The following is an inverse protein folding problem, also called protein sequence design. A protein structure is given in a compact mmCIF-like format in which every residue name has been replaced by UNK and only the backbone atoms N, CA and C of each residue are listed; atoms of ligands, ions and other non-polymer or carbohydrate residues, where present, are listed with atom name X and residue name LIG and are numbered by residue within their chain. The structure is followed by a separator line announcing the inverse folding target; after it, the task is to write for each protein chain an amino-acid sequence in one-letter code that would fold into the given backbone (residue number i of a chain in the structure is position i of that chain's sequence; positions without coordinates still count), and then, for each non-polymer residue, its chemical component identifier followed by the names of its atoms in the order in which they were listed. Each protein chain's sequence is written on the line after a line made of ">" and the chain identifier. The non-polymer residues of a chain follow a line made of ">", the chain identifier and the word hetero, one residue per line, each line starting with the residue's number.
data_IF_805052285310
#
_entry.id   IF_805052285310
#
_cell.length_a   1.000
_cell.length_b   1.000
_cell.length_c   1.000
_cell.angle_alpha   90.00
_cell.angle_beta   90.00
_cell.angle_gamma   90.00
#
_symmetry.space_group_name_H-M   'P 1'
#
loop_
_entity.id
_entity.type
_entity.pdbx_description
1 polymer ?
#
# COMPACT_ATOMS: atom_id res chain seq x y z
N UNK A 1 19.16 -34.15 31.35
CA UNK A 1 19.34 -33.56 29.97
C UNK A 1 17.84 -33.60 29.52
N UNK A 2 17.42 -32.52 29.49
CA UNK A 2 15.50 -32.23 29.29
C UNK A 2 15.76 -31.79 28.07
N UNK A 3 15.39 -32.23 26.99
CA UNK A 3 14.76 -31.64 25.90
C UNK A 3 13.44 -30.98 26.50
N UNK A 4 13.16 -29.87 26.89
CA UNK A 4 11.89 -28.73 26.89
C UNK A 4 11.30 -28.66 25.36
N UNK A 5 10.87 -29.54 24.55
CA UNK A 5 9.74 -29.47 23.56
C UNK A 5 8.45 -28.20 24.34
N UNK A 6 9.21 -27.31 23.60
CA UNK A 6 8.38 -25.78 23.73
C UNK A 6 6.91 -26.00 23.25
N UNK A 7 5.86 -25.99 23.80
CA UNK A 7 4.69 -26.20 23.82
C UNK A 7 4.00 -25.33 21.98
N UNK A 8 3.84 -26.24 21.23
CA UNK A 8 3.65 -25.64 19.63
C UNK A 8 1.93 -26.28 20.15
N UNK A 9 0.92 -25.10 20.86
CA UNK A 9 -0.29 -24.94 21.26
C UNK A 9 -1.22 -24.96 19.91
N UNK A 10 -1.57 -25.70 19.46
CA UNK A 10 -2.80 -25.33 18.38
C UNK A 10 -4.02 -24.34 18.12
N UNK A 11 -3.13 -22.87 18.50
CA UNK A 11 -3.85 -22.20 18.69
C UNK A 11 -3.68 -20.89 17.82
N UNK A 12 -4.13 -19.45 17.83
CA UNK A 12 -3.90 -18.82 17.12
C UNK A 12 -2.81 -17.76 18.06
N UNK A 13 -1.64 -17.88 17.36
CA UNK A 13 -0.46 -16.78 17.78
C UNK A 13 -0.57 -15.40 17.54
N UNK A 14 -0.41 -14.69 18.92
CA UNK A 14 -0.56 -13.15 19.15
C UNK A 14 0.33 -13.06 17.74
N UNK A 15 2.00 -13.11 18.15
CA UNK A 15 3.03 -12.89 17.33
C UNK A 15 2.17 -12.79 15.39
N UNK A 16 1.70 -13.89 15.42
CA UNK A 16 1.02 -13.86 13.93
C UNK A 16 0.24 -12.62 13.35
N UNK A 17 -1.07 -12.76 14.76
CA UNK A 17 -2.25 -11.71 14.50
C UNK A 17 -1.38 -10.36 14.25
N UNK A 18 -0.35 -9.91 15.14
CA UNK A 18 0.25 -8.75 15.06
C UNK A 18 0.77 -8.46 13.76
N UNK A 19 1.46 -9.71 12.92
CA UNK A 19 2.31 -9.59 12.06
C UNK A 19 1.22 -9.58 10.99
N UNK A 20 -0.19 -9.57 10.66
CA UNK A 20 -1.21 -10.11 9.93
C UNK A 20 -1.94 -8.50 9.69
N UNK A 21 -2.01 -7.86 11.31
CA UNK A 21 -2.48 -6.21 10.90
C UNK A 21 -1.59 -5.39 10.56
N UNK A 22 -0.31 -5.42 10.91
CA UNK A 22 0.70 -4.93 10.41
C UNK A 22 1.21 -4.91 9.12
N UNK A 23 1.12 -5.59 8.30
CA UNK A 23 1.16 -6.52 7.10
C UNK A 23 0.23 -5.64 6.36
N UNK A 24 -1.71 -6.06 6.94
CA UNK A 24 -2.42 -5.11 6.23
C UNK A 24 -2.58 -4.23 5.94
N UNK A 25 -2.44 -3.00 7.31
CA UNK A 25 -1.88 -1.85 7.50
C UNK A 25 -0.96 -1.27 6.03
N UNK A 26 -0.02 -1.74 6.40
CA UNK A 26 1.22 -1.30 5.53
C UNK A 26 0.90 -1.63 4.16
N UNK A 27 1.12 -2.89 3.56
CA UNK A 27 0.53 -3.09 2.36
C UNK A 27 -0.41 -2.30 1.43
N UNK A 28 -1.49 -1.73 2.44
CA UNK A 28 -2.62 -1.28 2.13
C UNK A 28 -2.64 0.53 1.96
N UNK A 29 -1.74 1.10 1.97
CA UNK A 29 -1.00 2.26 2.31
C UNK A 29 -1.52 3.36 3.08
N UNK A 30 -1.67 2.90 4.52
CA UNK A 30 -1.82 3.58 5.86
C UNK A 30 -0.61 4.34 5.97
N UNK A 31 -0.95 5.26 6.72
CA UNK A 31 0.66 6.13 7.56
C UNK A 31 1.37 4.93 8.00
N UNK A 32 2.52 5.39 7.51
CA UNK A 32 3.76 4.85 8.27
C UNK A 32 3.73 5.07 9.55
N UNK A 33 3.56 6.09 10.42
CA UNK A 33 3.52 6.09 11.85
C UNK A 33 2.13 5.62 12.35
N UNK A 34 0.85 5.47 11.70
CA UNK A 34 -0.16 5.51 12.33
C UNK A 34 -0.18 3.92 12.62
N UNK A 35 0.29 3.26 11.36
CA UNK A 35 0.47 2.17 11.53
C UNK A 35 1.16 1.48 12.19
N UNK A 36 2.19 1.68 12.64
CA UNK A 36 3.39 1.43 14.00
C UNK A 36 2.61 1.70 15.28
N UNK A 37 2.03 2.75 15.32
CA UNK A 37 1.49 3.14 16.88
C UNK A 37 0.47 2.05 17.19
N UNK A 38 -0.74 1.72 16.54
CA UNK A 38 -1.79 1.20 16.40
C UNK A 38 -1.40 -0.30 16.76
N UNK A 39 -0.42 -1.07 15.54
CA UNK A 39 0.05 -2.41 16.36
C UNK A 39 0.91 -2.55 17.52
N UNK A 40 1.32 -1.69 17.90
CA UNK A 40 1.87 -1.49 19.12
C UNK A 40 1.21 -1.09 20.15
N UNK A 41 0.33 -0.49 19.83
CA UNK A 41 -0.80 -0.65 21.41
C UNK A 41 -1.79 -1.72 21.20
N UNK A 42 -1.92 -2.31 20.01
CA UNK A 42 -2.60 -3.54 20.02
C UNK A 42 -1.67 -4.78 20.70
N UNK A 43 -0.06 -4.95 20.62
CA UNK A 43 0.66 -5.49 21.45
C UNK A 43 0.65 -5.24 22.65
N UNK A 44 0.82 -4.63 22.81
CA UNK A 44 0.90 -3.72 24.65
C UNK A 44 -0.60 -4.66 24.95
N UNK A 45 -1.67 -4.21 24.39
CA UNK A 45 -2.83 -4.92 25.05
C UNK A 45 -3.08 -6.48 25.28
N UNK A 46 -2.18 -7.36 24.23
CA UNK A 46 -2.40 -8.75 24.38
C UNK A 46 -1.35 -8.75 25.23
N UNK A 47 -0.07 -8.14 25.95
CA UNK A 47 0.54 -8.15 27.10
C UNK A 47 2.40 -8.85 26.25
N UNK A 48 1.91 -8.47 25.07
CA UNK A 48 3.21 -8.90 23.96
C UNK A 48 4.25 -7.49 23.36
N UNK A 49 4.21 -6.95 24.26
CA UNK A 49 5.40 -5.54 23.71
C UNK A 49 6.28 -6.04 22.56
N UNK A 50 5.85 -5.63 21.34
CA UNK A 50 6.50 -5.71 20.23
C UNK A 50 7.11 -4.07 19.49
N UNK A 51 8.30 -3.82 18.97
CA UNK A 51 8.22 -2.58 17.85
C UNK A 51 7.93 -2.87 16.68
N UNK A 52 7.51 -2.11 15.85
CA UNK A 52 7.16 -2.37 14.50
C UNK A 52 8.06 -1.62 13.18
N UNK A 53 8.74 -2.52 12.59
CA UNK A 53 9.67 -1.87 11.61
C UNK A 53 9.33 -1.96 10.52
N UNK A 54 8.73 -1.59 9.43
CA UNK A 54 7.84 -1.45 8.31
C UNK A 54 9.17 -1.09 7.59
N UNK A 55 9.75 -2.34 5.93
CA UNK A 55 10.01 -1.68 5.06
C UNK A 55 9.40 -1.48 3.96
N UNK A 56 10.09 -1.42 3.01
CA UNK A 56 9.25 -1.33 1.48
C UNK A 56 8.70 -2.42 1.07
N UNK A 57 8.62 -3.58 1.25
CA UNK A 57 8.37 -4.50 0.72
C UNK A 57 8.03 -5.99 2.12
N UNK A 58 8.20 -5.65 3.22
CA UNK A 58 8.03 -6.39 4.33
C UNK A 58 7.70 -5.73 5.66
N UNK A 59 6.96 -6.13 6.86
CA UNK A 59 6.91 -5.38 7.87
C UNK A 59 8.18 -6.65 8.84
N UNK A 60 8.71 -6.05 10.17
CA UNK A 60 9.08 -6.94 10.69
C UNK A 60 8.72 -6.51 12.06
N UNK A 61 8.18 -7.13 12.85
CA UNK A 61 7.75 -7.42 14.44
C UNK A 61 9.51 -7.50 15.21
N UNK A 62 9.93 -6.64 15.53
CA UNK A 62 10.93 -6.71 16.76
C UNK A 62 10.94 -6.61 17.92
N UNK A 63 11.69 -7.41 19.38
CA UNK A 63 11.69 -7.18 20.58
C UNK A 63 12.43 -5.62 21.09
N UNK A 64 12.27 -5.42 22.32
CA UNK A 64 12.98 -3.93 22.67
C UNK A 64 14.51 -3.87 22.14
N UNK A 65 15.33 -5.04 22.14
CA UNK A 65 16.35 -4.72 21.56
C UNK A 65 16.56 -4.97 20.32
N UNK A 66 15.98 -4.68 19.27
CA UNK A 66 15.58 -4.81 17.64
C UNK A 66 15.91 -6.42 17.64
N UNK A 67 15.97 -7.07 18.15
CA UNK A 67 16.27 -8.38 17.52
C UNK A 67 14.10 -9.00 16.75
N UNK A 68 14.82 -9.39 15.45
CA UNK A 68 13.93 -9.64 14.97
C UNK A 68 12.55 -10.86 15.36
N UNK A 69 11.17 -11.00 15.70
CA UNK A 69 10.68 -12.17 16.26
C UNK A 69 10.09 -12.59 15.15
N UNK A 70 9.23 -11.57 13.73
CA UNK A 70 8.90 -12.37 12.83
C UNK A 70 8.97 -11.40 11.95
N UNK A 71 9.17 -11.48 10.86
CA UNK A 71 9.27 -10.96 9.20
C UNK A 71 8.15 -11.54 8.16
N UNK A 72 7.64 -10.49 7.95
CA UNK A 72 5.76 -10.39 6.76
C UNK A 72 6.29 -10.00 5.43
N UNK A 73 6.08 -10.80 4.77
CA UNK A 73 6.07 -9.80 3.16
C UNK A 73 4.61 -9.01 3.42
N UNK A 74 5.12 -8.00 3.18
CA UNK A 74 3.73 -7.00 3.04
C UNK A 74 4.02 -5.68 1.88
N UNK A 75 4.12 -6.53 0.32
CA UNK A 75 4.77 -5.44 -0.40
C UNK A 75 2.94 -4.91 -1.11
N UNK A 76 3.47 -3.37 -1.28
CA UNK A 76 2.56 -2.18 -1.63
C UNK A 76 2.01 -2.40 -3.38
N UNK A 77 1.04 -3.36 -3.22
CA UNK A 77 0.38 -3.86 -4.36
C UNK A 77 -0.39 -3.17 -5.23
N UNK A 78 -1.29 -2.83 -4.04
CA UNK A 78 -2.53 -1.90 -4.25
C UNK A 78 -3.15 -1.29 -2.91
N UNK A 79 -3.22 -0.36 -3.09
CA UNK A 79 -3.87 0.69 -1.89
C UNK A 79 -5.33 0.20 -1.92
N UNK A 80 -5.28 -0.34 -0.68
CA UNK A 80 -6.99 -0.55 -0.68
C UNK A 80 -7.71 0.01 0.69
N UNK A 81 -8.26 1.20 0.69
CA UNK A 81 -8.41 2.08 1.95
C UNK A 81 -9.59 1.68 2.61
N UNK A 82 -10.80 0.50 1.67
CA UNK A 82 -11.54 -0.17 2.93
C UNK A 82 -11.14 -1.26 3.70
N UNK A 83 -9.69 -1.78 3.31
CA UNK A 83 -9.31 -2.86 4.28
C UNK A 83 -8.78 -2.02 5.23
N UNK A 84 -7.50 -1.04 4.88
CA UNK A 84 -6.99 -0.05 5.81
C UNK A 84 -7.79 0.32 7.10
N UNK A 85 -8.97 1.14 6.64
CA UNK A 85 -10.09 1.70 7.14
C UNK A 85 -10.68 0.35 8.17
N UNK A 86 -11.21 -0.83 7.77
CA UNK A 86 -11.66 -1.94 8.78
C UNK A 86 -10.66 -2.40 9.24
N UNK A 87 -9.35 -2.53 9.41
CA UNK A 87 -8.34 -2.96 10.11
C UNK A 87 -7.77 -1.89 11.17
N UNK A 88 -8.14 -0.98 11.05
CA UNK A 88 -7.98 0.60 11.75
C UNK A 88 -8.98 1.14 12.92
N UNK A 89 -10.58 0.73 12.30
CA UNK A 89 -11.50 0.14 13.40
C UNK A 89 -11.81 -0.82 14.15
N UNK A 90 -11.23 -1.93 13.49
CA UNK A 90 -10.94 -2.91 14.00
C UNK A 90 -9.68 -2.50 15.45
N UNK A 91 -8.73 -2.54 15.39
CA UNK A 91 -7.28 -2.26 16.28
C UNK A 91 -8.04 -1.14 17.34
N UNK A 92 -8.86 0.01 16.97
CA UNK A 92 -9.61 0.85 18.02
C UNK A 92 -10.36 0.54 18.88
N UNK A 93 -11.00 -0.50 18.44
CA UNK A 93 -12.64 -1.21 19.09
C UNK A 93 -12.23 -2.08 20.24
N UNK A 94 -11.15 -2.85 19.67
CA UNK A 94 -10.55 -4.09 20.36
C UNK A 94 -9.53 -2.88 21.47
N UNK A 95 -8.42 -1.65 21.27
CA UNK A 95 -8.54 -1.39 22.58
C UNK A 95 -9.35 -0.64 23.45
N UNK A 96 -10.35 0.08 22.87
CA UNK A 96 -11.45 0.48 23.70
C UNK A 96 -12.44 -0.57 24.23
N UNK A 97 -12.00 -1.84 24.25
CA UNK A 97 -13.25 -2.95 24.33
C UNK A 97 -12.68 -3.04 25.97
N UNK A 98 -13.54 -3.05 26.92
CA UNK A 98 -13.33 -3.79 28.48
C UNK A 98 -13.02 -5.19 28.56
N UNK A 99 -11.74 -5.91 28.66
CA UNK A 99 -12.37 -7.41 28.89
C UNK A 99 -10.76 -7.95 28.24
N UNK A 100 -10.63 -9.23 28.54
CA UNK A 100 -9.79 -9.96 27.69
C UNK A 100 -9.90 -9.53 26.15
N UNK A 101 -9.02 -10.09 25.32
CA UNK A 101 -8.84 -9.80 24.06
C UNK A 101 -8.98 -11.09 23.21
N UNK A 102 -10.11 -11.66 22.23
CA UNK A 102 -10.13 -12.75 21.71
C UNK A 102 -9.19 -13.00 20.71
N UNK A 103 -8.50 -13.34 20.95
CA UNK A 103 -7.36 -13.68 18.97
C UNK A 103 -8.23 -14.10 18.69
N UNK A 104 -8.65 -15.26 18.65
CA UNK A 104 -8.97 -15.86 17.26
C UNK A 104 -10.44 -15.23 16.59
N UNK A 105 -11.15 -14.63 17.21
CA UNK A 105 -12.55 -13.25 16.79
C UNK A 105 -11.51 -12.19 16.30
N UNK A 106 -10.32 -11.58 16.61
CA UNK A 106 -9.59 -10.87 15.85
C UNK A 106 -8.92 -11.30 14.70
N UNK A 107 -7.90 -12.27 14.60
CA UNK A 107 -7.50 -12.89 13.28
C UNK A 107 -8.70 -12.96 12.44
N UNK A 108 -10.21 -14.16 12.51
CA UNK A 108 -10.95 -14.03 11.74
C UNK A 108 -11.51 -12.80 11.19
N UNK A 109 -11.31 -11.60 11.97
CA UNK A 109 -11.73 -10.40 11.86
C UNK A 109 -11.29 -9.79 10.79
N UNK A 110 -9.80 -9.46 10.97
CA UNK A 110 -8.31 -9.36 10.31
C UNK A 110 -8.68 -10.29 8.91
N UNK A 111 -8.85 -11.34 9.00
CA UNK A 111 -8.78 -12.18 7.98
C UNK A 111 -10.02 -11.87 6.83
N UNK A 112 -11.24 -11.85 7.69
CA UNK A 112 -12.39 -11.14 6.67
C UNK A 112 -12.51 -9.51 6.29
N UNK A 113 -11.59 -8.42 7.23
CA UNK A 113 -11.18 -7.20 6.61
C UNK A 113 -10.45 -7.41 5.10
N UNK A 114 -9.93 -8.29 4.83
CA UNK A 114 -8.45 -8.24 4.14
C UNK A 114 -8.95 -9.10 2.88
N UNK A 115 -10.64 -10.03 3.19
CA UNK A 115 -11.10 -10.13 1.89
C UNK A 115 -12.05 -9.05 0.99
N UNK A 116 -12.34 -7.48 1.99
CA UNK A 116 -12.92 -6.54 0.89
C UNK A 116 -12.73 -6.23 -0.25
N UNK A 117 -13.21 -5.71 -1.25
CA UNK A 117 -13.14 -5.68 -2.05
C UNK A 117 -12.66 -4.37 -2.52
N UNK A 118 -11.39 -3.82 -2.96
CA UNK A 118 -11.06 -2.83 -3.97
C UNK A 118 -12.24 -1.76 -4.31
N UNK A 119 -12.27 -0.54 -4.46
CA UNK A 119 -13.16 0.54 -4.50
C UNK A 119 -14.17 -0.24 -6.42
N UNK A 120 -15.21 0.21 -6.52
CA UNK A 120 -15.78 -0.46 -7.80
C UNK A 120 -15.23 -0.19 -9.06
N UNK A 121 -14.37 -1.13 -9.65
CA UNK A 121 -14.10 -0.66 -10.88
C UNK A 121 -14.82 0.27 -11.82
N UNK A 122 -16.45 0.23 -11.73
CA UNK A 122 -17.05 1.17 -12.56
C UNK A 122 -16.57 2.49 -12.16
N UNK A 123 -16.42 2.91 -11.41
CA UNK A 123 -16.42 4.24 -10.55
C UNK A 123 -15.23 4.88 -10.43
N UNK A 124 -14.15 3.90 -10.54
CA UNK A 124 -12.62 3.99 -10.93
C UNK A 124 -12.12 4.38 -12.05
N UNK A 125 -13.41 3.66 -13.09
CA UNK A 125 -13.15 3.92 -14.50
C UNK A 125 -13.72 5.53 -14.90
N UNK A 126 -14.87 5.34 -14.27
CA UNK A 126 -15.41 6.72 -14.56
C UNK A 126 -14.56 8.36 -13.75
N UNK A 127 -14.33 8.42 -12.68
CA UNK A 127 -13.30 9.19 -12.55
C UNK A 127 -12.29 9.21 -13.36
N UNK A 128 -11.21 8.53 -13.65
CA UNK A 128 -10.67 8.20 -14.32
C UNK A 128 -10.71 9.03 -15.61
N UNK A 129 -11.47 8.92 -16.06
CA UNK A 129 -12.51 9.52 -17.19
C UNK A 129 -13.26 10.93 -17.21
N UNK A 130 -13.04 11.04 -16.03
CA UNK A 130 -13.56 12.74 -15.77
C UNK A 130 -12.21 13.43 -15.59
N UNK A 131 -11.41 12.95 -14.98
CA UNK A 131 -10.04 13.48 -14.80
C UNK A 131 -9.14 13.93 -16.08
N UNK A 132 -9.30 12.93 -16.83
CA UNK A 132 -8.57 12.72 -18.11
C UNK A 132 -9.17 13.70 -19.04
N UNK A 133 -10.12 13.82 -19.11
CA UNK A 133 -11.25 14.56 -20.35
C UNK A 133 -11.38 16.09 -19.46
N UNK A 134 -11.08 16.35 -18.21
CA UNK A 134 -11.24 17.76 -17.50
C UNK A 134 -9.65 18.37 -17.76
N UNK A 135 -8.61 17.54 -17.52
CA UNK A 135 -7.49 17.47 -17.91
C UNK A 135 -7.38 18.29 -19.67
N UNK A 136 -7.91 17.88 -20.38
CA UNK A 136 -7.59 17.54 -22.03
C UNK A 136 -8.53 19.22 -22.06
N UNK A 137 -9.42 19.09 -21.76
CA UNK A 137 -10.00 20.37 -21.95
C UNK A 137 -9.45 21.90 -21.24
N UNK A 138 -9.00 21.74 -19.89
CA UNK A 138 -8.14 22.37 -19.52
C UNK A 138 -7.11 23.26 -20.17
N UNK A 139 -6.70 22.15 -21.15
CA UNK A 139 -5.22 22.01 -22.07
C UNK A 139 -5.38 22.94 -23.26
N UNK A 140 -6.69 22.83 -24.05
CA UNK A 140 -7.02 23.45 -24.83
C UNK A 140 -7.83 22.72 -26.10
N UNK A 141 -7.88 21.06 -25.54
CA UNK A 141 -8.97 20.45 -26.47
C UNK A 141 -9.99 20.78 -26.72
N UNK A 142 -10.47 21.44 -27.93
CA UNK A 142 -11.91 21.48 -28.34
C UNK A 142 -12.34 20.70 -29.21
N UNK A 143 -11.70 19.75 -30.13
CA UNK A 143 -12.08 18.83 -30.88
C UNK A 143 -12.77 17.28 -30.33
N UNK A 144 -13.72 17.18 -30.55
CA UNK A 144 -14.78 16.27 -30.48
C UNK A 144 -13.86 15.24 -30.49
N UNK A 145 -13.00 14.44 -31.48
CA UNK A 145 -12.64 13.27 -31.91
C UNK A 145 -11.74 13.51 -30.65
N UNK A 146 -10.68 14.52 -30.30
CA UNK A 146 -9.82 13.90 -29.55
C UNK A 146 -10.10 13.59 -27.83
N UNK A 147 -10.62 14.36 -27.81
CA UNK A 147 -11.72 14.45 -26.24
C UNK A 147 -12.33 12.98 -26.32
N UNK A 148 -12.78 12.25 -27.16
CA UNK A 148 -12.91 10.93 -27.32
C UNK A 148 -11.85 9.98 -27.36
N UNK A 149 -10.67 10.48 -28.23
CA UNK A 149 -9.43 9.37 -27.58
C UNK A 149 -9.38 9.39 -26.57
N UNK A 150 -9.44 10.92 -25.98
CA UNK A 150 -8.81 10.84 -24.55
C UNK A 150 -9.96 10.23 -23.31
N UNK A 151 -11.06 9.68 -23.81
CA UNK A 151 -11.87 9.77 -22.47
C UNK A 151 -11.60 7.85 -23.07
N UNK A 152 -11.76 7.35 -24.14
CA UNK A 152 -11.65 5.70 -24.48
C UNK A 152 -10.16 4.91 -23.66
N UNK A 153 -8.99 5.99 -23.95
CA UNK A 153 -7.92 5.53 -23.46
C UNK A 153 -7.59 5.57 -22.07
N UNK A 154 -8.23 6.49 -21.21
CA UNK A 154 -8.74 6.30 -19.70
C UNK A 154 -9.41 5.78 -19.25
N UNK A 155 -10.34 5.51 -20.28
CA UNK A 155 -11.21 4.07 -19.40
C UNK A 155 -10.78 2.92 -19.92
N UNK A 156 -9.73 2.48 -21.36
CA UNK A 156 -9.13 1.44 -21.20
C UNK A 156 -8.06 1.19 -20.01
N UNK A 157 -7.47 2.23 -19.97
CA UNK A 157 -5.89 2.34 -18.98
C UNK A 157 -6.43 2.04 -17.86
N UNK A 158 -7.86 2.90 -17.03
CA UNK A 158 -8.06 2.67 -15.67
C UNK A 158 -8.78 1.09 -15.40
N UNK A 159 -9.75 0.35 -16.53
CA UNK A 159 -10.22 -0.78 -16.53
C UNK A 159 -8.72 -1.71 -15.95
N UNK A 160 -8.02 -1.59 -17.40
CA UNK A 160 -6.38 -2.63 -17.42
C UNK A 160 -6.05 -2.66 -15.71
N UNK A 161 -5.77 -1.15 -15.62
CA UNK A 161 -5.11 -1.01 -14.11
C UNK A 161 -5.20 -2.04 -13.03
N UNK A 162 -7.10 -1.69 -13.22
CA UNK A 162 -7.94 -2.63 -11.93
C UNK A 162 -7.81 -3.85 -11.80
N UNK A 163 -7.96 -4.31 -13.16
CA UNK A 163 -7.86 -5.64 -13.33
C UNK A 163 -6.44 -6.10 -13.56
N UNK A 164 -5.73 -5.99 -13.48
CA UNK A 164 -3.80 -6.17 -13.40
C UNK A 164 -3.41 -5.95 -11.72
N UNK A 165 -4.68 -5.09 -11.35
CA UNK A 165 -4.32 -4.93 -9.61
C UNK A 165 -5.30 -6.01 -8.95
N UNK A 166 -6.17 -6.54 -9.55
CA UNK A 166 -7.22 -7.76 -9.01
C UNK A 166 -6.53 -8.54 -9.19
N UNK A 167 -5.10 -8.94 -9.72
CA UNK A 167 -4.82 -10.18 -10.30
C UNK A 167 -3.12 -10.49 -9.51
N UNK A 168 -2.86 -9.67 -8.57
CA UNK A 168 -1.86 -9.08 -7.94
C UNK A 168 -0.34 -9.27 -9.02
N UNK A 169 -0.81 -8.83 -9.85
CA UNK A 169 0.59 -8.09 -11.05
C UNK A 169 1.23 -7.43 -10.99
N UNK A 170 2.60 -7.29 -11.00
CA UNK A 170 2.96 -6.57 -9.78
C UNK A 170 3.95 -5.11 -10.61
N UNK A 171 4.01 -4.26 -10.34
CA UNK A 171 3.98 -2.53 -10.74
C UNK A 171 4.97 -2.40 -12.09
N UNK A 172 5.68 -3.52 -12.84
CA UNK A 172 6.37 -3.21 -14.06
C UNK A 172 4.82 -3.54 -14.93
N UNK A 173 4.38 -5.10 -15.00
CA UNK A 173 3.03 -4.89 -15.58
C UNK A 173 1.98 -4.00 -16.02
N UNK A 174 1.64 -3.28 -14.61
CA UNK A 174 0.53 -2.40 -15.08
C UNK A 174 1.37 -1.00 -15.72
N UNK A 175 2.76 -0.78 -15.40
CA UNK A 175 3.75 0.11 -16.50
C UNK A 175 3.50 -0.10 -17.69
N UNK A 176 4.25 -1.64 -18.10
CA UNK A 176 3.87 -1.89 -19.59
C UNK A 176 2.28 -1.92 -20.26
N UNK A 177 1.35 -2.51 -19.52
CA UNK A 177 0.09 -1.97 -20.11
C UNK A 177 -0.36 -0.68 -20.37
N UNK A 178 0.04 0.24 -19.25
CA UNK A 178 -0.23 1.89 -19.64
C UNK A 178 0.23 2.10 -20.76
N UNK A 179 1.88 2.01 -21.30
CA UNK A 179 2.72 2.50 -22.12
C UNK A 179 2.19 1.24 -23.60
N UNK A 180 1.41 0.55 -23.35
CA UNK A 180 1.06 -0.53 -24.54
C UNK A 180 -0.52 0.57 -25.15
N UNK A 181 -1.45 0.87 -24.09
CA UNK A 181 -2.50 1.60 -24.27
C UNK A 181 -1.91 3.21 -24.47
N UNK A 182 -1.28 3.79 -24.33
CA UNK A 182 -0.39 4.73 -24.50
C UNK A 182 0.18 4.91 -25.98
N UNK A 183 0.80 4.00 -26.14
CA UNK A 183 1.32 3.73 -27.90
C UNK A 183 0.09 3.45 -28.71
N UNK A 184 -0.72 2.68 -28.39
CA UNK A 184 -2.15 2.36 -29.30
C UNK A 184 -2.52 3.70 -29.42
N UNK A 185 -2.72 4.55 -28.25
CA UNK A 185 -3.54 6.05 -28.77
C UNK A 185 -2.81 6.76 -29.44
N UNK A 186 -1.16 6.97 -28.82
CA UNK A 186 -0.54 7.78 -29.98
C UNK A 186 -0.47 7.51 -31.30
N UNK A 187 -0.36 5.97 -31.90
CA UNK A 187 -0.36 5.48 -33.03
C UNK A 187 -1.79 5.66 -33.56
N UNK A 188 -3.01 5.82 -33.11
CA UNK A 188 -4.45 6.08 -33.63
C UNK A 188 -4.40 7.97 -33.73
N UNK A 189 -4.10 8.81 -33.23
CA UNK A 189 -4.04 10.01 -33.02
C UNK A 189 -2.90 10.48 -34.23
N UNK A 190 -1.85 10.08 -34.68
CA UNK A 190 -1.12 10.30 -35.73
C UNK A 190 -1.94 9.71 -37.06
N UNK A 191 -2.90 8.61 -36.99
CA UNK A 191 -3.36 7.93 -38.33
C UNK A 191 -4.63 8.99 -38.58
N UNK A 192 -5.17 9.52 -37.66
CA UNK A 192 -6.28 10.11 -37.91
C UNK A 192 -6.17 11.92 -38.18
N UNK A 193 -4.68 12.31 -38.03
CA UNK A 193 -4.64 13.40 -38.56
C UNK A 193 -4.60 14.90 -38.10
N UNK A 194 -4.83 14.70 -36.81
CA UNK A 194 -4.97 15.65 -35.26
C UNK A 194 -3.98 16.36 -35.59
N UNK A 195 -3.55 17.31 -36.18
CA UNK A 195 -3.02 18.31 -36.43
C UNK A 195 -2.73 19.45 -35.04
N UNK A 196 -2.09 18.75 -34.06
CA UNK A 196 -1.47 20.15 -33.02
C UNK A 196 -1.47 19.63 -31.77
N UNK A 197 -1.79 20.23 -30.53
CA UNK A 197 -0.83 20.17 -29.08
C UNK A 197 -1.58 18.61 -28.50
N UNK A 198 -1.77 18.12 -28.61
CA UNK A 198 -2.24 16.59 -28.78
C UNK A 198 -1.15 15.66 -28.49
N UNK A 199 0.01 15.66 -28.63
CA UNK A 199 1.29 15.68 -28.64
C UNK A 199 1.70 15.79 -27.49
N UNK A 200 1.45 16.61 -26.56
CA UNK A 200 2.16 17.13 -25.62
C UNK A 200 1.35 16.51 -24.56
N UNK A 201 -0.15 16.33 -24.83
CA UNK A 201 -0.71 15.97 -23.35
C UNK A 201 -0.62 14.21 -23.24
N UNK A 202 0.12 13.83 -24.54
CA UNK A 202 0.01 12.67 -24.03
C UNK A 202 1.23 11.93 -23.20
N UNK A 203 1.67 12.73 -22.80
CA UNK A 203 3.41 12.32 -22.45
C UNK A 203 3.10 12.87 -20.63
N UNK A 204 1.89 13.25 -20.38
CA UNK A 204 1.86 13.91 -19.20
C UNK A 204 1.60 12.83 -18.18
N UNK A 205 0.77 11.35 -18.30
CA UNK A 205 0.79 10.14 -17.78
C UNK A 205 2.05 9.31 -17.44
N UNK A 206 3.25 9.40 -17.72
CA UNK A 206 4.85 8.81 -17.67
C UNK A 206 5.42 9.56 -16.68
N UNK A 207 4.84 10.82 -16.14
CA UNK A 207 5.88 11.33 -15.61
C UNK A 207 5.35 11.15 -13.75
N UNK A 208 4.08 10.45 -13.77
CA UNK A 208 3.64 9.92 -12.27
C UNK A 208 3.95 9.05 -11.54
N UNK A 209 5.14 7.72 -12.47
CA UNK A 209 5.66 6.79 -12.47
C UNK A 209 6.77 7.06 -11.75
N UNK A 210 7.13 7.57 -10.51
CA UNK A 210 8.24 7.56 -9.64
C UNK A 210 8.86 5.91 -8.71
N UNK A 211 9.81 4.76 -8.96
CA UNK A 211 9.99 4.07 -8.32
C UNK A 211 11.06 4.63 -7.35
N UNK A 212 10.63 4.42 -6.21
CA UNK A 212 11.56 4.54 -4.93
C UNK A 212 12.14 3.72 -5.08
N UNK A 213 13.47 4.74 -4.92
CA UNK A 213 14.96 4.13 -5.31
C UNK A 213 14.90 2.66 -3.93
N UNK A 214 15.63 1.54 -4.64
CA UNK A 214 15.81 0.74 -3.91
C UNK A 214 17.53 0.84 -3.15
N UNK A 215 18.22 1.30 -1.78
CA UNK A 215 18.84 1.20 -1.27
C UNK A 215 19.32 0.42 -0.54
N UNK A 216 19.20 -0.88 -1.06
CA UNK A 216 19.87 -1.73 -0.10
C UNK A 216 20.99 -1.33 0.42
N UNK A 217 21.24 -2.09 1.67
CA UNK A 217 22.16 -2.17 2.88
C UNK A 217 23.43 -1.28 2.76
N UNK A 218 23.56 -0.43 4.11
CA UNK A 218 24.67 0.03 4.81
C UNK A 218 24.43 -0.35 6.51
N UNK A 219 24.99 -0.86 6.93
CA UNK A 219 25.30 -0.89 8.64
C UNK A 219 26.05 0.30 9.35
N UNK A 220 25.35 1.42 9.01
CA UNK A 220 25.58 2.94 9.96
C UNK A 220 25.61 1.96 11.48
N UNK A 221 26.85 1.88 12.13
CA UNK A 221 27.30 2.28 13.11
C UNK A 221 26.60 3.50 13.76
N UNK A 222 25.60 3.61 14.29
CA UNK A 222 25.28 4.91 15.23
C UNK A 222 25.34 4.46 16.95
N UNK A 223 27.01 4.92 16.94
CA UNK A 223 27.18 5.64 18.14
C UNK A 223 27.04 4.93 19.40
N UNK A 224 27.89 4.47 20.03
CA UNK A 224 27.67 4.78 21.63
C UNK A 224 27.48 5.40 22.59
N UNK A 225 27.51 6.46 23.56
CA UNK A 225 26.88 7.36 24.32
C UNK A 225 28.15 7.80 25.12
N UNK A 226 28.29 8.75 24.75
CA UNK A 226 29.39 9.95 24.97
C UNK A 226 28.57 10.23 26.34
N UNK A 227 28.35 10.42 27.48
CA UNK A 227 29.61 10.89 28.65
C UNK A 227 29.09 12.72 28.70
N UNK A 228 27.95 12.62 29.89
CA UNK A 228 27.81 13.52 30.64
C UNK A 228 28.96 14.69 30.04
N UNK A 229 28.78 15.97 31.04
CA UNK A 229 29.69 17.12 31.24
C UNK A 229 29.14 18.14 30.26
N UNK A 230 28.58 19.65 31.00
CA UNK A 230 28.49 20.07 32.36
C UNK A 230 28.12 21.65 32.27
N UNK A 231 26.92 21.82 33.13
CA UNK A 231 26.12 23.12 33.10
C UNK A 231 26.93 24.11 33.67
N UNK A 232 27.69 25.20 33.10
CA UNK A 232 27.94 26.58 34.08
C UNK A 232 28.31 27.58 32.61
N UNK A 233 27.42 28.68 33.07
CA UNK A 233 27.19 30.03 32.28
C UNK A 233 25.82 30.64 32.21
#
# INVERSE_FOLDING_TARGET
>A
MNMAQGDQGSGVDRLDVLARAAALLHANGHTTTETVAGVERLAARLGEPVRVVPDWSMVTLADARGRPLRVVAAPPKAVNMHVATAVMTLLQRVDTAPGPVDLAALDAQLRQAARRPASATPLFVAASVTGAVALAVIFGAHHPGAIALVAVAAGIGGWARRLLGARGQGMIGQAFAAAAIAGVAGALATHLDLSGPARLVAVCPAMILVPGRTSSTAPSTWGTPASRKGWHG
#
